data_IF_039894164799
#
_entry.id   IF_039894164799
#
_cell.length_a   1.000
_cell.length_b   1.000
_cell.length_c   1.000
_cell.angle_alpha   90.00
_cell.angle_beta   90.00
_cell.angle_gamma   90.00
#
_symmetry.space_group_name_H-M   'P 1'
#
loop_
_entity.id
_entity.type
_entity.pdbx_description
1 polymer ?
#
# COMPACT_ATOMS: atom_id res chain seq x y z
N UNK A 1 7.61 25.29 2.79
CA UNK A 1 6.33 25.65 2.89
C UNK A 1 5.71 24.45 4.00
N UNK A 2 4.93 25.01 5.03
CA UNK A 2 3.99 24.60 6.08
C UNK A 2 2.87 24.76 5.77
N UNK A 3 2.18 23.55 5.27
CA UNK A 3 0.50 22.89 5.40
C UNK A 3 0.02 22.81 6.77
N UNK A 4 -0.73 23.01 7.23
CA UNK A 4 -2.07 21.87 8.05
C UNK A 4 -2.36 20.86 7.38
N UNK A 5 -1.98 19.79 8.11
CA UNK A 5 -2.21 18.71 8.48
C UNK A 5 -3.16 18.48 9.25
N UNK A 6 -5.15 17.81 8.67
CA UNK A 6 -5.46 17.27 9.71
C UNK A 6 -5.11 15.97 10.73
N UNK A 7 -5.41 16.37 11.82
CA UNK A 7 -4.64 15.46 13.08
C UNK A 7 -6.11 14.35 12.99
N UNK A 8 -5.37 13.01 13.00
CA UNK A 8 -6.29 11.82 12.68
C UNK A 8 -6.39 10.83 14.15
N UNK A 9 -7.02 9.74 13.73
CA UNK A 9 -6.82 8.55 14.88
C UNK A 9 -5.71 7.18 14.57
N UNK A 10 -4.83 7.37 13.19
CA UNK A 10 -3.88 6.52 13.33
C UNK A 10 -2.31 6.62 14.35
N UNK A 11 -2.22 5.46 14.74
CA UNK A 11 -0.95 4.79 15.72
C UNK A 11 0.53 5.11 14.66
N UNK A 12 1.45 5.08 15.87
CA UNK A 12 2.45 4.75 15.06
C UNK A 12 2.75 3.69 14.74
N UNK A 13 3.05 3.72 13.36
CA UNK A 13 3.44 2.14 13.16
C UNK A 13 2.10 1.56 11.92
N UNK A 14 1.09 2.54 11.96
CA UNK A 14 -0.45 2.41 10.99
C UNK A 14 0.00 2.95 9.91
N UNK A 15 -0.42 2.84 8.56
CA UNK A 15 -0.43 3.31 7.33
C UNK A 15 -1.14 4.46 7.57
N UNK A 16 -0.88 5.44 6.43
CA UNK A 16 -1.57 7.11 6.50
C UNK A 16 -1.55 7.67 5.21
N UNK A 17 -2.76 8.06 5.12
CA UNK A 17 -2.76 8.99 3.57
C UNK A 17 -2.10 10.38 3.74
N UNK A 18 -1.16 10.97 3.09
CA UNK A 18 -0.86 12.28 3.16
C UNK A 18 -1.42 12.89 2.99
N UNK A 19 -1.97 13.83 3.79
CA UNK A 19 -2.73 15.28 3.70
C UNK A 19 -4.54 14.76 3.29
N UNK A 20 -4.69 13.74 4.07
CA UNK A 20 -5.94 12.83 3.82
C UNK A 20 -6.99 14.14 4.84
N UNK A 21 -8.08 14.22 3.63
CA UNK A 21 -8.82 14.80 4.66
C UNK A 21 -10.03 13.97 5.54
N UNK A 22 -9.82 12.40 5.18
CA UNK A 22 -10.45 11.99 7.00
C UNK A 22 -9.75 11.53 8.20
N UNK A 23 -10.28 11.88 8.78
CA UNK A 23 -9.62 11.50 10.33
C UNK A 23 -9.28 10.30 10.39
N UNK A 24 -10.08 9.42 10.06
CA UNK A 24 -9.80 7.86 10.14
C UNK A 24 -8.15 7.50 9.03
N UNK A 25 -7.92 8.34 8.67
CA UNK A 25 -6.72 8.22 7.67
C UNK A 25 -5.44 8.80 7.64
N UNK A 26 -5.85 9.36 8.80
CA UNK A 26 -4.68 10.39 9.04
C UNK A 26 -4.11 10.30 10.48
N UNK A 27 -2.98 10.55 10.79
CA UNK A 27 -1.93 10.39 11.75
C UNK A 27 -2.19 11.16 13.03
N UNK A 28 -2.53 10.43 14.44
CA UNK A 28 -2.45 11.07 15.52
C UNK A 28 -1.29 12.26 16.19
N UNK A 29 -1.78 13.33 16.72
CA UNK A 29 -0.79 14.04 17.69
C UNK A 29 0.45 14.10 17.64
N UNK A 30 0.88 14.71 17.18
CA UNK A 30 2.32 14.38 16.96
C UNK A 30 3.49 13.76 15.92
N UNK A 31 2.63 12.85 15.00
CA UNK A 31 2.88 11.73 14.36
C UNK A 31 3.39 12.69 12.84
N UNK A 32 3.93 11.96 12.23
CA UNK A 32 4.09 12.83 10.52
C UNK A 32 3.75 11.54 9.87
N UNK A 33 3.16 11.78 9.06
CA UNK A 33 2.50 11.28 7.87
C UNK A 33 3.40 10.44 6.42
N UNK A 34 4.65 9.56 6.13
CA UNK A 34 5.40 9.29 5.34
C UNK A 34 4.71 7.92 4.42
N UNK A 35 3.52 7.84 4.65
CA UNK A 35 2.95 6.91 4.42
C UNK A 35 2.57 6.08 5.59
N UNK A 36 3.72 6.17 6.10
CA UNK A 36 3.20 5.59 7.76
C UNK A 36 3.08 6.44 8.64
N UNK A 37 2.36 6.98 9.62
CA UNK A 37 2.76 7.34 10.97
C UNK A 37 3.76 7.10 11.64
N UNK A 38 4.44 8.47 12.40
CA UNK A 38 5.45 8.07 12.71
C UNK A 38 6.11 9.07 13.26
N UNK A 39 7.02 9.08 14.70
CA UNK A 39 7.38 10.28 15.35
C UNK A 39 8.26 10.58 14.73
N UNK A 40 8.90 12.11 14.60
CA UNK A 40 10.39 12.76 13.58
C UNK A 40 11.27 12.14 14.49
N UNK A 41 12.20 11.74 13.31
CA UNK A 41 13.82 10.80 13.80
C UNK A 41 14.64 11.88 13.25
N UNK A 42 16.03 11.40 13.85
CA UNK A 42 17.45 11.82 13.25
C UNK A 42 17.69 10.58 11.95
N UNK A 43 18.45 10.59 11.18
CA UNK A 43 18.79 9.55 10.43
C UNK A 43 20.68 9.09 11.61
N UNK A 44 21.03 10.38 12.21
CA UNK A 44 22.71 10.07 12.52
C UNK A 44 22.35 10.00 14.19
N UNK A 45 20.94 9.36 15.00
CA UNK A 45 20.57 9.16 16.38
C UNK A 45 20.22 7.69 15.84
N UNK A 46 20.64 6.61 16.15
CA UNK A 46 19.79 5.34 16.06
C UNK A 46 18.80 4.97 17.53
N UNK A 47 18.92 5.64 18.37
CA UNK A 47 18.10 5.95 19.18
C UNK A 47 16.78 6.74 19.12
N UNK A 48 16.84 7.47 18.38
CA UNK A 48 15.41 8.20 18.02
C UNK A 48 14.19 7.42 17.56
N UNK A 49 14.42 5.99 16.75
CA UNK A 49 13.07 5.25 16.49
C UNK A 49 13.14 4.07 17.75
N UNK A 50 12.06 3.93 18.32
CA UNK A 50 11.67 2.94 18.77
C UNK A 50 12.08 1.04 18.17
N UNK A 51 12.19 0.35 19.27
CA UNK A 51 12.85 -0.83 18.66
C UNK A 51 11.11 -1.51 17.82
N UNK A 52 12.08 -1.85 16.24
CA UNK A 52 11.15 -2.48 15.18
C UNK A 52 10.91 -1.28 14.58
N UNK A 53 11.35 -0.07 14.59
CA UNK A 53 11.03 1.07 13.45
C UNK A 53 12.69 1.13 13.28
N UNK A 54 12.92 2.03 11.77
CA UNK A 54 14.26 2.57 11.70
C UNK A 54 13.82 4.15 11.03
N UNK A 55 14.75 5.29 10.95
CA UNK A 55 14.79 6.18 11.01
C UNK A 55 15.61 6.52 9.11
N UNK A 56 14.59 6.81 8.43
CA UNK A 56 14.98 6.41 6.73
C UNK A 56 16.02 8.11 6.55
N UNK A 57 17.13 7.80 5.78
CA UNK A 57 18.28 9.30 5.43
C UNK A 57 17.00 10.36 4.80
N UNK A 58 16.43 10.07 3.95
CA UNK A 58 15.75 10.68 3.16
C UNK A 58 14.09 10.65 3.71
N UNK A 59 13.21 11.87 4.33
CA UNK A 59 11.85 12.17 4.50
C UNK A 59 10.87 12.44 3.65
N UNK A 60 9.97 12.67 3.93
CA UNK A 60 8.82 13.40 3.00
C UNK A 60 8.83 14.89 3.46
N UNK A 61 8.26 15.35 3.38
CA UNK A 61 7.93 17.31 3.05
C UNK A 61 8.09 18.02 4.47
N UNK A 62 7.99 16.76 5.49
CA UNK A 62 7.89 17.56 6.59
C UNK A 62 9.02 16.93 7.21
N UNK A 63 9.68 15.95 6.81
CA UNK A 63 11.39 15.48 7.12
C UNK A 63 10.82 13.94 7.80
N UNK A 64 12.06 13.38 8.13
CA UNK A 64 12.53 11.84 8.85
C UNK A 64 11.05 11.35 9.43
N UNK A 65 10.54 10.44 9.37
CA UNK A 65 9.89 10.09 10.66
C UNK A 65 10.16 8.32 10.90
N UNK A 66 10.01 7.66 11.89
CA UNK A 66 9.92 6.47 11.92
C UNK A 66 9.35 5.63 11.44
N UNK A 67 10.05 4.47 10.50
CA UNK A 67 9.11 3.92 9.77
C UNK A 67 9.54 2.44 10.40
N UNK A 68 8.28 1.83 10.07
CA UNK A 68 8.00 0.20 10.84
C UNK A 68 8.96 -0.66 9.77
N UNK A 69 9.54 -1.73 10.53
CA UNK A 69 10.41 -2.60 9.78
C UNK A 69 10.09 -4.01 10.74
N UNK A 70 10.36 -4.93 9.79
CA UNK A 70 10.43 -6.27 10.15
C UNK A 70 11.38 -6.96 9.91
N UNK A 71 12.61 -6.63 9.35
CA UNK A 71 13.87 -7.14 8.77
C UNK A 71 14.67 -7.86 9.74
N UNK A 72 14.69 -7.20 10.87
CA UNK A 72 15.60 -7.97 12.43
C UNK A 72 14.92 -8.94 12.85
N UNK A 73 13.75 -8.39 13.27
CA UNK A 73 12.75 -9.40 13.91
C UNK A 73 12.41 -10.49 13.55
N UNK A 74 11.69 -10.23 12.34
CA UNK A 74 11.53 -11.56 11.72
C UNK A 74 9.66 -11.09 12.03
N UNK A 75 8.91 -12.49 11.12
CA UNK A 75 7.50 -12.03 11.12
C UNK A 75 6.72 -13.18 12.38
N UNK A 76 6.23 -13.34 12.86
CA UNK A 76 5.11 -14.28 13.06
C UNK A 76 4.75 -15.77 12.08
N UNK A 77 4.71 -16.64 12.40
CA UNK A 77 4.04 -18.01 11.44
C UNK A 77 2.73 -17.29 11.01
N UNK A 78 2.77 -17.71 9.49
CA UNK A 78 1.92 -17.58 8.15
C UNK A 78 1.85 -15.76 8.06
N UNK A 79 2.86 -14.95 8.42
CA UNK A 79 3.40 -13.18 8.04
C UNK A 79 4.29 -13.29 7.38
N UNK A 80 4.40 -12.80 6.44
CA UNK A 80 5.73 -12.49 5.94
C UNK A 80 6.10 -10.81 6.13
N UNK A 81 7.14 -10.73 5.98
CA UNK A 81 7.82 -8.78 5.55
C UNK A 81 7.74 -8.64 4.50
N UNK A 82 6.75 -7.25 4.52
CA UNK A 82 6.51 -6.60 2.89
C UNK A 82 6.96 -5.84 2.97
N UNK A 83 7.45 -5.45 2.34
CA UNK A 83 8.63 -3.94 1.77
C UNK A 83 7.32 -3.16 1.08
N UNK A 84 7.28 -2.08 1.70
CA UNK A 84 6.57 -0.94 0.63
C UNK A 84 7.58 0.13 0.05
N UNK A 85 6.66 0.81 -0.92
CA UNK A 85 7.71 1.68 -2.06
C UNK A 85 7.84 2.33 -1.04
N UNK A 86 7.34 3.11 -0.09
CA UNK A 86 7.13 4.41 0.88
C UNK A 86 8.33 4.14 1.83
N UNK A 87 8.85 2.83 1.91
CA UNK A 87 10.08 2.09 2.99
C UNK A 87 10.30 1.49 3.54
N UNK A 88 8.91 1.34 4.42
CA UNK A 88 8.83 0.76 5.48
C UNK A 88 8.58 -0.62 5.22
N UNK A 89 8.71 -1.66 6.33
CA UNK A 89 8.18 -3.23 6.08
C UNK A 89 7.71 -3.20 7.17
N UNK A 90 6.34 -4.44 7.25
CA UNK A 90 5.23 -4.72 7.63
C UNK A 90 5.23 -5.95 7.95
N UNK A 91 5.19 -7.09 9.00
CA UNK A 91 4.59 -8.49 8.50
C UNK A 91 2.90 -7.74 8.49
N UNK A 92 2.89 -9.15 7.35
CA UNK A 92 1.41 -8.91 6.85
C UNK A 92 0.88 -10.09 6.12
N UNK A 93 -0.17 -10.29 6.81
CA UNK A 93 -0.82 -11.52 5.81
C UNK A 93 -0.82 -11.65 4.57
N UNK A 94 -0.13 -12.50 3.33
CA UNK A 94 0.33 -12.26 2.15
C UNK A 94 -1.35 -12.90 1.44
N UNK A 95 -2.09 -12.39 1.04
CA UNK A 95 -3.15 -12.88 -0.16
C UNK A 95 -2.84 -12.73 -1.79
N UNK A 96 -2.48 -13.91 -2.42
CA UNK A 96 -2.09 -13.71 -3.80
C UNK A 96 -0.57 -14.27 -3.98
N UNK A 97 0.16 -13.88 -4.78
CA UNK A 97 0.85 -14.41 -5.21
C UNK A 97 2.14 -13.39 -4.36
N UNK A 98 3.08 -14.06 -3.65
CA UNK A 98 3.96 -13.07 -3.22
C UNK A 98 5.08 -12.82 -4.13
N UNK A 99 4.80 -11.81 -4.63
CA UNK A 99 5.79 -11.02 -6.20
C UNK A 99 7.41 -10.65 -5.39
N UNK A 100 7.17 -10.52 -3.92
CA UNK A 100 8.51 -9.98 -3.37
C UNK A 100 9.39 -11.01 -3.47
N UNK A 101 8.87 -11.90 -2.76
CA UNK A 101 9.59 -13.26 -2.23
C UNK A 101 9.80 -14.44 -3.86
N UNK A 102 8.43 -14.49 -4.65
CA UNK A 102 8.84 -14.78 -5.85
C UNK A 102 8.33 -13.87 -7.33
N UNK A 103 9.32 -13.55 -8.08
CA UNK A 103 9.81 -12.60 -8.78
C UNK A 103 8.89 -12.74 -9.83
N UNK A 104 8.12 -11.23 -10.71
CA UNK A 104 7.36 -11.43 -11.37
C UNK A 104 7.79 -11.42 -12.88
N UNK A 105 7.02 -12.40 -13.16
CA UNK A 105 7.42 -12.60 -14.79
C UNK A 105 7.70 -11.58 -15.93
N UNK A 106 9.09 -10.97 -16.80
CA UNK A 106 9.46 -10.29 -17.26
C UNK A 106 8.14 -9.49 -17.58
N UNK A 107 8.82 -7.90 -17.68
CA UNK A 107 7.53 -6.78 -18.39
C UNK A 107 5.99 -6.61 -16.99
N UNK A 108 6.19 -7.76 -15.83
CA UNK A 108 5.21 -7.37 -14.83
C UNK A 108 5.78 -6.61 -13.78
N UNK A 109 4.81 -5.72 -12.88
CA UNK A 109 5.20 -5.19 -11.97
C UNK A 109 4.73 -6.04 -10.32
N UNK A 110 5.20 -5.83 -9.68
CA UNK A 110 4.90 -6.48 -8.09
C UNK A 110 3.59 -5.24 -7.60
N UNK A 111 3.05 -5.54 -7.29
CA UNK A 111 1.85 -5.01 -6.98
C UNK A 111 1.34 -5.06 -5.61
N UNK A 112 1.59 -3.93 -4.67
CA UNK A 112 1.24 -4.96 -3.34
C UNK A 112 -0.09 -3.15 -2.85
N UNK A 113 -1.00 -3.75 -2.47
CA UNK A 113 -2.55 -3.27 -2.26
C UNK A 113 -2.49 -3.45 -0.76
N UNK A 114 -2.72 -2.64 0.50
CA UNK A 114 -2.91 -2.59 1.60
C UNK A 114 -4.37 -1.81 1.92
N UNK A 115 -5.59 -2.38 2.43
CA UNK A 115 -6.73 -1.85 2.96
C UNK A 115 -7.22 -1.61 3.88
N UNK A 116 -7.64 -0.24 4.25
CA UNK A 116 -7.31 0.85 5.41
C UNK A 116 -8.57 -0.06 6.22
N UNK A 117 -8.99 -0.64 6.47
CA UNK A 117 -10.01 -1.34 6.98
C UNK A 117 -9.31 -3.19 7.55
N UNK A 118 -8.27 -3.33 6.86
CA UNK A 118 -7.62 -4.93 6.84
C UNK A 118 -6.23 -4.64 7.21
N UNK A 119 -5.95 -4.18 8.64
CA UNK A 119 -4.78 -4.33 8.88
C UNK A 119 -4.00 -5.22 9.15
N UNK A 120 -2.92 -5.39 8.74
CA UNK A 120 -2.21 -6.89 9.34
C UNK A 120 -2.07 -7.68 7.76
N UNK A 121 -2.99 -7.53 6.67
CA UNK A 121 -2.88 -8.06 5.33
C UNK A 121 -2.34 -6.97 3.96
N UNK A 122 -2.01 -8.10 3.43
CA UNK A 122 -1.64 -7.61 2.04
C UNK A 122 -2.04 -8.03 0.78
N UNK A 123 -2.64 -7.70 -0.17
CA UNK A 123 -2.90 -8.13 -1.47
C UNK A 123 -1.96 -7.84 -2.38
N UNK A 124 -0.64 -8.78 -2.96
CA UNK A 124 0.17 -9.40 -3.94
C UNK A 124 -0.32 -9.46 -5.62
N UNK A 125 -0.22 -9.15 -6.44
CA UNK A 125 -0.06 -9.40 -8.15
C UNK A 125 0.71 -9.20 -8.78
N UNK A 126 1.14 -10.30 -9.49
CA UNK A 126 1.85 -9.47 -10.39
C UNK A 126 0.77 -9.09 -11.68
N UNK A 127 1.38 -7.46 -11.90
CA UNK A 127 0.38 -6.43 -12.96
C UNK A 127 1.88 -6.45 -14.51
N UNK A 128 0.93 -6.35 -15.72
CA UNK A 128 1.47 -5.98 -16.82
C UNK A 128 1.11 -4.04 -16.84
N UNK A 129 2.73 -3.52 -16.78
CA UNK A 129 2.49 -1.85 -17.09
C UNK A 129 1.94 -1.60 -18.03
N UNK A 130 1.37 -0.68 -18.36
CA UNK A 130 0.66 -0.20 -19.12
C UNK A 130 0.85 1.38 -19.82
N UNK A 131 1.79 2.00 -20.97
CA UNK A 131 2.44 2.85 -20.85
C UNK A 131 0.94 4.05 -21.45
N UNK A 132 0.59 5.37 -21.04
CA UNK A 132 0.03 6.31 -22.01
C UNK A 132 0.06 6.39 -23.51
N UNK A 133 0.84 5.50 -24.10
CA UNK A 133 0.92 5.64 -25.22
C UNK A 133 0.58 4.00 -26.01
N UNK A 134 0.22 2.99 -24.91
CA UNK A 134 -0.82 1.74 -25.03
C UNK A 134 0.07 1.10 -25.71
N UNK A 135 0.95 -0.18 -24.85
CA UNK A 135 0.78 -1.19 -24.81
C UNK A 135 -0.49 -1.41 -24.30
N UNK A 136 -1.11 -2.47 -25.24
CA UNK A 136 -2.57 -2.68 -24.80
C UNK A 136 -2.50 -4.12 -23.55
N UNK A 137 -3.17 -3.79 -22.92
CA UNK A 137 -3.48 -4.95 -21.83
C UNK A 137 -4.08 -6.23 -22.53
N UNK A 138 -3.47 -7.06 -22.18
CA UNK A 138 -4.29 -7.97 -22.49
C UNK A 138 -5.65 -8.05 -22.62
N UNK A 139 -6.72 -8.98 -23.66
CA UNK A 139 -7.56 -8.97 -23.89
C UNK A 139 -8.42 -9.19 -22.56
N UNK A 140 -9.29 -8.57 -22.01
CA UNK A 140 -10.15 -8.56 -20.22
C UNK A 140 -9.75 -7.82 -19.56
N UNK A 141 -8.50 -7.14 -20.01
CA UNK A 141 -7.56 -5.78 -19.19
C UNK A 141 -8.23 -4.49 -19.96
N UNK A 142 -7.88 -3.39 -18.99
CA UNK A 142 -7.58 -2.15 -19.37
C UNK A 142 -6.65 -1.35 -18.62
N UNK A 143 -6.00 0.22 -19.08
CA UNK A 143 -4.99 0.53 -18.55
C UNK A 143 -5.46 1.54 -17.78
N UNK A 144 -5.20 1.25 -16.41
CA UNK A 144 -5.47 2.14 -15.15
C UNK A 144 -4.04 2.83 -13.95
N UNK A 145 -4.10 4.03 -14.17
CA UNK A 145 -3.22 4.29 -13.83
C UNK A 145 -2.06 3.81 -13.79
N UNK A 146 -0.88 3.53 -15.57
CA UNK A 146 0.01 2.69 -16.08
C UNK A 146 -0.20 1.51 -15.51
N UNK A 147 -1.39 0.78 -15.16
CA UNK A 147 -1.29 -0.45 -14.76
C UNK A 147 -2.63 -1.21 -15.66
N UNK A 148 -2.76 -2.77 -16.18
CA UNK A 148 -3.25 -3.86 -16.29
C UNK A 148 -4.42 -3.80 -15.63
N UNK A 149 -5.33 -3.04 -14.94
CA UNK A 149 -6.38 -3.74 -14.38
C UNK A 149 -7.65 -4.64 -15.66
N UNK A 150 -7.99 -6.09 -14.29
CA UNK A 150 -8.50 -6.59 -15.14
C UNK A 150 -9.92 -6.13 -15.13
N UNK A 151 -10.89 -6.09 -15.99
CA UNK A 151 -12.38 -5.55 -16.42
C UNK A 151 -13.36 -6.81 -16.19
N UNK A 152 -14.61 -6.52 -15.27
CA UNK A 152 -15.35 -7.26 -14.85
C UNK A 152 -16.87 -6.21 -15.47
N UNK A 153 -17.59 -7.41 -15.19
CA UNK A 153 -18.91 -7.07 -15.35
C UNK A 153 -20.14 -7.30 -14.26
N UNK A 154 -20.97 -6.23 -13.39
CA UNK A 154 -21.77 -6.25 -12.29
C UNK A 154 -22.37 -7.73 -11.94
N UNK A 155 -22.90 -8.27 -13.45
CA UNK A 155 -23.90 -9.31 -13.37
C UNK A 155 -22.98 -10.96 -13.43
N UNK A 156 -21.32 -10.79 -13.35
CA UNK A 156 -20.60 -11.98 -13.29
C UNK A 156 -19.49 -11.77 -12.27
N UNK A 157 -19.69 -12.01 -11.08
CA UNK A 157 -19.19 -12.00 -9.88
C UNK A 157 -17.56 -13.19 -10.11
N UNK A 158 -18.04 -14.06 -10.54
CA UNK A 158 -16.38 -15.13 -10.40
C UNK A 158 -15.69 -15.08 -11.70
N UNK A 159 -16.04 -13.08 -12.34
CA UNK A 159 -14.61 -13.35 -13.04
C UNK A 159 -13.36 -11.99 -12.34
N UNK A 160 -13.06 -12.12 -11.12
CA UNK A 160 -12.75 -11.69 -10.23
C UNK A 160 -12.39 -12.35 -9.52
N UNK A 161 -10.78 -12.03 -8.65
CA UNK A 161 -10.08 -12.96 -8.24
C UNK A 161 -10.30 -13.34 -6.97
N UNK A 162 -10.00 -14.26 -6.01
CA UNK A 162 -10.19 -14.24 -4.27
C UNK A 162 -9.93 -13.51 -4.04
N UNK A 163 -10.55 -13.03 -3.06
CA UNK A 163 -10.68 -11.46 -2.40
C UNK A 163 -10.84 -10.16 -3.18
N UNK A 164 -11.42 -10.34 -4.28
CA UNK A 164 -11.75 -9.11 -5.17
C UNK A 164 -13.33 -9.01 -5.51
N UNK A 165 -13.56 -7.94 -5.41
CA UNK A 165 -15.39 -7.40 -5.96
C UNK A 165 -15.09 -6.61 -7.40
N UNK A 166 -16.72 -6.65 -7.81
CA UNK A 166 -16.59 -6.35 -9.25
C UNK A 166 -17.29 -4.73 -9.08
N UNK A 167 -16.30 -3.69 -9.51
CA UNK A 167 -16.54 -2.31 -8.71
C UNK A 167 -16.32 -0.85 -9.93
N UNK A 168 -17.26 -0.21 -9.90
CA UNK A 168 -17.16 1.11 -10.69
C UNK A 168 -16.23 2.17 -9.59
N UNK A 169 -15.14 2.30 -10.42
CA UNK A 169 -14.03 2.81 -9.91
C UNK A 169 -14.52 4.74 -9.59
N UNK A 170 -15.65 4.90 -10.55
CA UNK A 170 -16.10 6.51 -10.34
C UNK A 170 -17.87 6.23 -11.68
N UNK A 171 -18.29 6.79 -11.49
CA UNK A 171 -19.40 7.00 -12.09
C UNK A 171 -19.24 7.36 -13.53
N UNK A 172 -19.95 6.58 -14.70
CA UNK A 172 -19.42 6.11 -15.94
C UNK A 172 -17.88 5.41 -16.34
N UNK A 173 -17.22 5.06 -15.68
CA UNK A 173 -16.22 4.38 -15.79
C UNK A 173 -16.49 3.00 -16.00
N UNK A 174 -14.98 2.51 -16.95
CA UNK A 174 -15.16 0.97 -16.91
C UNK A 174 -15.18 0.02 -15.55
N UNK A 175 -16.01 -1.04 -15.00
CA UNK A 175 -15.78 -1.86 -14.24
C UNK A 175 -14.75 -2.45 -14.09
N UNK A 176 -14.30 -2.62 -13.04
CA UNK A 176 -12.67 -3.45 -12.33
C UNK A 176 -12.66 -4.70 -11.11
N UNK A 177 -11.96 -5.46 -11.85
CA UNK A 177 -11.66 -6.14 -9.97
C UNK A 177 -10.79 -5.22 -9.26
N UNK A 178 -11.10 -5.03 -7.99
CA UNK A 178 -10.63 -4.23 -7.11
C UNK A 178 -11.05 -5.48 -5.89
N UNK A 179 -9.71 -5.27 -4.69
CA UNK A 179 -9.91 -5.82 -3.78
C UNK A 179 -10.97 -5.11 -2.85
N UNK A 180 -11.57 -6.15 -2.08
CA UNK A 180 -12.85 -5.94 -1.33
C UNK A 180 -11.90 -6.10 0.10
N UNK A 181 -12.40 -3.89 0.20
CA UNK A 181 -12.50 -3.29 1.40
C UNK A 181 -13.12 -3.92 2.38
N UNK A 182 -14.49 -4.55 2.20
CA UNK A 182 -15.64 -4.93 3.17
C UNK A 182 -15.44 -6.55 3.67
N UNK A 183 -14.87 -6.85 4.61
CA UNK A 183 -14.47 -8.22 5.29
C UNK A 183 -14.08 -7.71 6.72
#
# INVERSE_FOLDING_TARGET
MKRCALEGLRREGEGCEPLSKKHASACGPGLLCNGWCGRSCRPEVPESCPEGFFCPRVGGPDGPSCLPTCESRGCPPDQACIHFNQGGSVCSVVHGTNCQQSPCPAAQVCETHTLAGRAGAVWMRCEPQCSSNGMSCLEGFFCRLQRCVRACQPDSPDTCGPGEKCEQLRDGARWACVFDDEA
#
